data_IF_020734581299
#
_entry.id   IF_020734581299
#
_cell.length_a   1.000
_cell.length_b   1.000
_cell.length_c   1.000
_cell.angle_alpha   90.00
_cell.angle_beta   90.00
_cell.angle_gamma   90.00
#
_symmetry.space_group_name_H-M   'P 1'
#
loop_
_entity.id
_entity.type
_entity.pdbx_description
1 polymer ?
#
# COMPACT_ATOMS: atom_id res chain seq x y z
N UNK A 1 -9.61 5.16 5.61
CA UNK A 1 -9.44 5.12 7.23
C UNK A 1 -9.55 3.79 7.24
N UNK A 2 -8.57 3.02 8.11
CA UNK A 2 -8.59 1.38 8.51
C UNK A 2 -8.07 0.92 7.24
N UNK A 3 -9.13 0.64 6.64
CA UNK A 3 -8.92 0.21 5.19
C UNK A 3 -8.38 0.88 4.07
N UNK A 4 -7.56 1.77 4.13
CA UNK A 4 -6.52 2.56 4.08
C UNK A 4 -5.50 1.74 3.40
N UNK A 5 -5.17 1.55 1.80
CA UNK A 5 -3.99 0.77 1.65
C UNK A 5 -2.71 1.02 2.36
N UNK A 6 -1.38 0.62 2.79
CA UNK A 6 -0.51 0.70 3.23
C UNK A 6 0.48 -0.17 2.49
N UNK A 7 1.87 0.39 1.52
CA UNK A 7 2.65 -0.07 1.14
C UNK A 7 4.00 -0.25 1.82
N UNK A 8 4.29 -1.56 1.98
CA UNK A 8 5.61 -1.96 2.50
C UNK A 8 6.85 -2.31 1.63
N UNK A 9 7.70 -1.14 1.09
CA UNK A 9 8.77 -1.42 -0.13
C UNK A 9 10.09 -1.45 0.07
N UNK A 10 10.33 -2.82 0.95
CA UNK A 10 11.49 -3.34 0.84
C UNK A 10 12.93 -3.41 0.13
N UNK A 11 13.70 -3.46 0.21
CA UNK A 11 14.98 -2.94 -0.76
C UNK A 11 14.68 -2.67 -2.09
N UNK A 12 13.53 -2.16 -2.71
CA UNK A 12 12.75 -1.86 -3.89
C UNK A 12 14.61 -1.61 -4.83
N UNK A 13 14.42 -2.16 -6.06
CA UNK A 13 15.10 -2.48 -7.21
C UNK A 13 16.37 -3.33 -6.87
N UNK A 14 16.36 -3.88 -5.85
CA UNK A 14 17.81 -4.93 -5.70
C UNK A 14 16.88 -6.32 -5.65
N UNK A 15 18.05 -7.62 -5.56
CA UNK A 15 17.61 -8.63 -5.51
C UNK A 15 16.36 -9.32 -4.62
N UNK A 16 16.86 -8.97 -3.16
CA UNK A 16 16.19 -9.37 -2.24
C UNK A 16 14.92 -7.98 -1.83
N UNK A 17 14.00 -7.95 -2.96
CA UNK A 17 13.36 -6.61 -3.16
C UNK A 17 11.50 -7.29 -2.01
N UNK A 18 10.96 -7.02 -1.83
CA UNK A 18 9.66 -7.55 -1.31
C UNK A 18 9.12 -6.06 -1.26
N UNK A 19 7.56 -6.41 -1.96
CA UNK A 19 6.73 -5.68 -1.57
C UNK A 19 5.21 -6.27 -1.47
N UNK A 20 4.93 -5.54 0.02
CA UNK A 20 4.26 -6.31 0.70
C UNK A 20 3.07 -4.91 0.96
N UNK A 21 1.27 -5.54 0.82
CA UNK A 21 0.32 -4.47 0.73
C UNK A 21 -0.87 -4.95 1.86
N UNK A 22 -0.68 -3.62 2.89
CA UNK A 22 -1.46 -4.17 4.10
C UNK A 22 -2.93 -2.82 4.35
N UNK A 23 -4.15 -3.31 4.71
CA UNK A 23 -4.65 -2.44 5.53
C UNK A 23 -3.92 -1.49 6.27
N UNK A 24 -4.23 -0.32 6.74
CA UNK A 24 -3.64 0.38 7.64
C UNK A 24 -4.10 0.15 9.01
N UNK A 25 -5.39 -0.59 9.25
CA UNK A 25 -5.82 -1.10 10.42
C UNK A 25 -4.60 -2.43 11.04
N UNK A 26 -4.30 -2.84 9.96
CA UNK A 26 -2.95 -4.23 10.13
C UNK A 26 -1.77 -3.85 9.55
N UNK A 27 -1.36 -2.49 9.83
CA UNK A 27 -0.59 -1.92 9.36
C UNK A 27 0.71 -1.96 10.86
N UNK A 28 2.04 -3.09 10.51
CA UNK A 28 2.43 -3.08 11.84
C UNK A 28 4.18 -2.51 11.70
N UNK A 29 4.59 -1.67 12.84
CA UNK A 29 5.76 -0.95 12.69
C UNK A 29 6.68 -2.10 12.60
N UNK A 30 6.87 -3.14 13.18
CA UNK A 30 7.96 -4.00 13.31
C UNK A 30 8.40 -4.93 12.08
N UNK A 31 7.40 -4.56 10.87
CA UNK A 31 7.96 -4.91 9.26
C UNK A 31 8.64 -4.33 8.64
N UNK A 32 9.11 -2.88 9.36
CA UNK A 32 9.87 -1.60 8.17
C UNK A 32 11.42 -1.79 8.87
N UNK A 33 12.18 -1.69 8.46
CA UNK A 33 13.57 -1.51 8.74
C UNK A 33 13.96 -0.42 7.87
N UNK A 34 15.06 -0.29 7.65
CA UNK A 34 16.03 1.32 7.50
C UNK A 34 16.22 1.05 5.47
N UNK A 35 15.92 -0.26 5.21
CA UNK A 35 15.66 -0.11 3.93
C UNK A 35 14.06 -0.36 3.45
N UNK A 36 13.49 0.15 4.33
CA UNK A 36 11.55 0.07 4.03
C UNK A 36 11.34 1.33 3.47
N UNK A 37 10.75 1.64 2.07
CA UNK A 37 9.72 2.80 2.17
C UNK A 37 8.63 2.24 2.36
N UNK A 38 7.66 3.66 2.56
CA UNK A 38 6.44 3.23 3.36
C UNK A 38 5.55 4.34 2.29
N UNK A 39 4.52 3.77 2.00
CA UNK A 39 3.59 4.27 0.98
C UNK A 39 2.26 4.49 1.79
N UNK A 40 1.60 5.25 2.03
CA UNK A 40 0.38 5.33 2.23
C UNK A 40 -0.72 6.03 1.32
N UNK A 41 -1.89 5.16 0.89
CA UNK A 41 -2.68 5.75 -0.25
C UNK A 41 -3.92 7.11 0.74
N UNK A 42 -4.63 7.37 -0.21
CA UNK A 42 -5.41 8.05 0.52
C UNK A 42 -6.88 7.45 0.16
N UNK A 43 -8.05 7.59 1.29
CA UNK A 43 -9.61 7.23 1.42
C UNK A 43 -9.55 6.21 -0.07
N UNK A 44 -9.16 6.89 -1.20
CA UNK A 44 -10.04 6.46 -2.77
C UNK A 44 -9.16 5.25 -3.25
N UNK A 45 -8.18 5.68 -2.56
CA UNK A 45 -6.68 3.97 -3.45
C UNK A 45 -6.94 3.10 -2.81
N UNK A 46 -7.21 2.10 -4.13
CA UNK A 46 -7.80 0.46 -4.16
C UNK A 46 -6.59 -0.31 -4.24
N UNK A 47 -6.41 -1.85 -3.31
CA UNK A 47 -6.18 -2.81 -3.56
C UNK A 47 -6.85 -3.94 -4.94
N UNK A 48 -6.41 -3.87 -6.08
CA UNK A 48 -6.62 -4.79 -7.02
C UNK A 48 -5.97 -6.01 -7.30
N UNK A 49 -7.08 -7.02 -6.70
CA UNK A 49 -6.80 -8.41 -7.07
C UNK A 49 -6.35 -8.78 -8.21
N UNK A 50 -5.33 -9.82 -8.71
CA UNK A 50 -5.20 -9.78 -9.62
C UNK A 50 -4.55 -11.60 -10.33
N UNK A 51 -5.84 -12.21 -9.68
CA UNK A 51 -5.66 -13.96 -9.79
C UNK A 51 -3.94 -14.05 -9.45
N UNK A 52 -3.16 -14.91 -10.18
CA UNK A 52 -1.96 -15.51 -10.29
C UNK A 52 -0.87 -14.68 -9.83
N UNK A 53 -1.54 -12.93 -10.54
CA UNK A 53 -0.57 -11.81 -10.59
C UNK A 53 -0.09 -11.22 -9.32
N UNK A 54 0.91 -10.01 -8.93
CA UNK A 54 0.65 -9.53 -7.79
C UNK A 54 -0.10 -8.42 -7.85
N UNK A 55 -1.32 -7.89 -6.51
CA UNK A 55 -1.94 -7.03 -6.65
C UNK A 55 -1.29 -5.69 -7.14
N UNK A 56 -2.16 -5.06 -7.61
CA UNK A 56 -2.12 -3.31 -7.95
C UNK A 56 -2.71 -2.32 -6.78
N UNK A 57 -1.73 -1.48 -6.64
CA UNK A 57 -2.49 -0.56 -5.85
C UNK A 57 -2.69 0.99 -6.62
N UNK A 58 -3.90 1.19 -6.50
CA UNK A 58 -4.10 2.55 -7.60
C UNK A 58 -5.14 3.25 -7.02
N UNK A 59 -4.96 4.63 -7.42
CA UNK A 59 -6.03 5.68 -6.84
C UNK A 59 -7.00 6.23 -8.13
N UNK A 60 -8.25 5.91 -8.24
CA UNK A 60 -9.10 6.43 -9.35
C UNK A 60 -8.56 8.07 -9.68
N UNK A 61 -8.71 8.61 -11.16
CA UNK A 61 -8.89 9.82 -11.40
C UNK A 61 -10.01 10.37 -10.97
N UNK A 62 -10.63 10.36 -9.55
CA UNK A 62 -12.02 11.06 -9.08
C UNK A 62 -11.55 11.09 -7.13
N UNK A 63 -11.88 11.89 -6.46
CA UNK A 63 -11.51 12.15 -5.26
C UNK A 63 -13.59 12.37 -5.19
N UNK A 64 -13.93 11.81 -4.07
CA UNK A 64 -15.32 12.17 -3.52
C UNK A 64 -14.48 13.02 -2.63
N UNK A 65 -14.20 14.46 -3.11
CA UNK A 65 -14.65 15.82 -2.33
C UNK A 65 -14.80 15.39 -0.70
N UNK A 66 -14.34 15.83 0.66
CA UNK A 66 -14.88 15.66 1.42
C UNK A 66 -16.21 16.22 1.93
N UNK A 67 -16.76 15.52 2.24
CA UNK A 67 -18.08 16.23 2.38
C UNK A 67 -17.99 16.60 3.85
N UNK A 68 -17.29 17.58 4.39
CA UNK A 68 -17.31 18.14 5.65
C UNK A 68 -18.11 19.80 4.79
#
# INVERSE_FOLDING_TARGET
PGTTPVIFGRAAGRPDERIDVYLLADADAAKADMATCIIIGSPETRIIKRNERPALVYTPRSATGSNR
#
